data_IF_134499746991
#
_entry.id   IF_134499746991
#
_cell.length_a   1.000
_cell.length_b   1.000
_cell.length_c   1.000
_cell.angle_alpha   90.00
_cell.angle_beta   90.00
_cell.angle_gamma   90.00
#
_symmetry.space_group_name_H-M   'P 1'
#
loop_
_entity.id
_entity.type
_entity.pdbx_description
1 polymer ?
#
# COMPACT_ATOMS: atom_id res chain seq x y z
N UNK A 1 -20.53 37.88 47.03
CA UNK A 1 -19.42 38.02 47.09
C UNK A 1 -18.93 36.91 46.58
N UNK A 2 -18.15 37.35 45.77
CA UNK A 2 -17.31 36.06 44.39
C UNK A 2 -16.94 34.90 45.09
N UNK A 3 -16.97 33.51 44.34
CA UNK A 3 -16.45 32.08 44.68
C UNK A 3 -14.71 32.38 43.73
N UNK A 4 -13.86 31.65 44.59
CA UNK A 4 -12.95 31.25 44.01
C UNK A 4 -12.63 30.15 43.90
N UNK A 5 -12.71 29.77 42.00
CA UNK A 5 -12.64 28.32 41.62
C UNK A 5 -11.26 28.39 40.88
N UNK A 6 -10.51 27.74 41.15
CA UNK A 6 -9.03 27.85 41.00
C UNK A 6 -9.00 26.97 39.32
N UNK A 7 -8.39 27.51 38.88
CA UNK A 7 -8.53 26.66 37.13
C UNK A 7 -7.39 26.26 37.21
N UNK A 8 -7.06 24.48 36.87
CA UNK A 8 -6.29 23.62 36.74
C UNK A 8 -6.06 23.66 35.08
N UNK A 9 -5.00 24.41 35.05
CA UNK A 9 -5.11 24.26 33.40
C UNK A 9 -4.33 23.49 32.69
N UNK A 10 -5.13 22.20 31.93
CA UNK A 10 -4.60 21.56 31.10
C UNK A 10 -3.85 21.67 30.45
N UNK A 11 -2.42 21.23 30.48
CA UNK A 11 -2.19 21.11 29.34
C UNK A 11 -2.04 19.83 28.81
N UNK A 12 -2.26 20.03 26.87
CA UNK A 12 -1.93 18.64 26.83
C UNK A 12 -0.59 18.62 26.72
N UNK A 13 -0.26 16.97 26.60
CA UNK A 13 1.18 16.58 26.23
C UNK A 13 1.15 16.71 25.01
N UNK A 14 2.37 17.14 24.28
CA UNK A 14 2.24 17.07 23.15
C UNK A 14 2.41 15.72 22.76
N UNK A 15 1.49 15.08 22.37
CA UNK A 15 1.99 13.48 21.90
C UNK A 15 2.63 13.97 20.24
N UNK A 16 4.01 13.55 20.47
CA UNK A 16 4.96 13.84 19.45
C UNK A 16 5.08 12.70 18.55
N UNK A 17 3.89 13.23 17.46
CA UNK A 17 4.06 12.54 16.22
C UNK A 17 5.46 11.96 15.88
N UNK A 18 5.30 10.59 16.28
CA UNK A 18 6.41 10.38 15.07
C UNK A 18 6.20 10.66 13.44
N UNK A 19 6.59 11.53 12.51
CA UNK A 19 6.32 11.54 11.51
C UNK A 19 7.55 10.18 10.34
N UNK A 20 6.09 9.59 10.65
CA UNK A 20 6.18 8.84 9.63
C UNK A 20 6.38 9.18 8.30
N UNK A 21 7.44 9.29 7.56
CA UNK A 21 7.67 9.53 5.99
C UNK A 21 6.50 9.33 5.72
N UNK A 22 5.26 9.80 5.19
CA UNK A 22 4.87 9.84 4.11
C UNK A 22 5.10 8.70 2.42
N UNK A 23 5.57 8.03 2.76
CA UNK A 23 6.19 7.21 1.33
C UNK A 23 4.77 7.03 0.34
N UNK A 24 4.96 7.88 -0.43
CA UNK A 24 4.42 8.28 -1.87
C UNK A 24 2.36 7.69 -1.26
N UNK A 25 1.52 8.84 -0.93
CA UNK A 25 0.85 9.06 -1.62
C UNK A 25 0.70 8.93 -3.63
N UNK A 26 0.25 7.50 -3.31
CA UNK A 26 0.30 7.37 -5.07
C UNK A 26 -1.20 8.17 -5.37
N UNK A 27 -1.09 9.09 -6.91
CA UNK A 27 -2.29 10.51 -6.97
C UNK A 27 -3.51 9.43 -6.55
N UNK A 28 -4.89 9.77 -5.34
CA UNK A 28 -5.69 8.93 -5.43
C UNK A 28 -6.53 9.03 -6.68
N UNK A 29 -6.82 10.28 -7.51
CA UNK A 29 -7.00 10.08 -9.05
C UNK A 29 -6.64 8.71 -10.14
N UNK A 30 -5.64 8.91 -9.94
CA UNK A 30 -4.76 7.52 -10.71
C UNK A 30 -5.75 6.51 -10.59
N UNK A 31 -5.49 6.32 -9.15
CA UNK A 31 -5.83 4.35 -8.34
C UNK A 31 -7.70 4.44 -8.54
N UNK A 32 -8.08 5.59 -8.51
CA UNK A 32 -9.22 5.71 -9.11
C UNK A 32 -9.72 5.09 -10.29
N UNK A 33 -8.88 5.65 -11.39
CA UNK A 33 -9.14 5.29 -12.87
C UNK A 33 -8.53 4.12 -13.03
N UNK A 34 -8.11 3.45 -12.36
CA UNK A 34 -7.52 1.44 -12.20
C UNK A 34 -8.66 0.76 -11.39
N UNK A 35 -9.37 1.47 -11.18
CA UNK A 35 -11.04 0.51 -10.63
C UNK A 35 -11.78 -0.04 -11.52
N UNK A 36 -11.89 -1.26 -11.49
CA UNK A 36 -12.41 -2.36 -11.77
C UNK A 36 -11.43 -3.10 -13.46
N UNK A 37 -10.26 -2.85 -13.22
CA UNK A 37 -9.04 -2.93 -14.26
C UNK A 37 -8.25 -4.15 -13.50
N UNK A 38 -7.77 -5.03 -13.80
CA UNK A 38 -6.74 -5.76 -13.53
C UNK A 38 -5.45 -4.53 -13.33
N UNK A 39 -4.75 -4.87 -12.64
CA UNK A 39 -3.56 -4.23 -11.89
C UNK A 39 -2.45 -5.04 -11.94
N UNK A 40 -1.01 -4.83 -11.65
CA UNK A 40 0.22 -5.30 -11.17
C UNK A 40 0.86 -4.76 -10.29
N UNK A 41 0.43 -5.03 -8.87
CA UNK A 41 1.38 -4.46 -7.53
C UNK A 41 2.44 -4.48 -7.64
N UNK A 42 3.94 -3.67 -7.57
CA UNK A 42 4.86 -4.11 -7.05
C UNK A 42 5.05 -3.42 -5.29
N UNK A 43 5.34 -4.66 -4.71
CA UNK A 43 5.48 -4.66 -3.19
C UNK A 43 7.15 -3.93 -2.61
N UNK A 44 7.20 -3.21 -2.32
CA UNK A 44 8.23 -2.77 -1.54
C UNK A 44 9.30 -3.75 -0.99
N UNK A 45 8.91 -4.94 -1.10
CA UNK A 45 10.11 -5.82 -0.12
C UNK A 45 10.07 -7.27 -1.18
N UNK A 46 11.37 -7.83 -1.52
CA UNK A 46 11.70 -9.21 -1.89
C UNK A 46 11.05 -9.54 -2.94
N UNK A 47 11.16 -8.38 -4.06
CA UNK A 47 10.37 -8.73 -5.67
C UNK A 47 8.85 -9.77 -5.44
N UNK A 48 8.27 -9.22 -4.70
CA UNK A 48 6.92 -9.65 -4.81
C UNK A 48 6.02 -8.43 -5.34
N UNK A 49 5.39 -9.23 -6.18
CA UNK A 49 4.21 -8.60 -7.02
C UNK A 49 2.73 -9.36 -6.72
N UNK A 50 1.72 -8.51 -6.76
CA UNK A 50 0.48 -8.97 -6.80
C UNK A 50 -0.24 -8.67 -8.06
N UNK A 51 -0.44 -9.54 -8.85
CA UNK A 51 -1.78 -9.09 -9.75
C UNK A 51 -3.02 -9.52 -9.41
N UNK A 52 -3.91 -8.73 -9.88
CA UNK A 52 -5.45 -8.50 -9.57
C UNK A 52 -6.16 -7.78 -10.30
N UNK A 53 -7.43 -7.89 -9.98
CA UNK A 53 -8.24 -7.15 -10.14
C UNK A 53 -8.96 -5.48 -8.93
N UNK A 54 -8.39 -4.33 -9.41
CA UNK A 54 -8.45 -3.42 -8.38
C UNK A 54 -10.13 -3.17 -8.40
N UNK A 55 -10.80 -3.03 -6.86
CA UNK A 55 -12.02 -3.25 -6.27
C UNK A 55 -12.53 -1.79 -5.66
N UNK A 56 -11.49 -1.53 -4.74
CA UNK A 56 -11.92 -0.23 -3.67
C UNK A 56 -10.73 0.20 -3.15
N UNK A 57 -10.41 1.32 -3.37
CA UNK A 57 -9.22 2.33 -2.97
C UNK A 57 -9.61 3.17 -1.77
N UNK A 58 -9.10 2.91 -0.39
CA UNK A 58 -9.02 3.76 0.58
C UNK A 58 -8.63 5.22 0.57
N UNK A 59 -9.40 5.97 1.02
CA UNK A 59 -9.44 7.27 0.19
C UNK A 59 -8.08 8.16 1.29
N UNK A 60 -8.00 8.01 2.58
CA UNK A 60 -7.58 8.94 3.55
C UNK A 60 -5.86 7.50 3.21
N UNK A 61 -5.84 6.66 3.06
CA UNK A 61 -4.67 5.75 3.44
C UNK A 61 -3.99 5.08 1.95
N UNK A 62 -4.89 5.15 0.99
CA UNK A 62 -4.25 5.04 -0.19
C UNK A 62 -3.89 3.26 -0.19
N UNK A 63 -4.80 2.68 0.87
CA UNK A 63 -4.99 0.75 0.75
C UNK A 63 -5.84 0.77 -0.23
N UNK A 64 -5.00 -0.53 -0.79
CA UNK A 64 -6.07 -1.26 -2.05
C UNK A 64 -6.39 -2.52 -1.81
N UNK A 65 -7.98 -2.46 -2.51
CA UNK A 65 -8.65 -4.14 -2.60
C UNK A 65 -8.41 -4.70 -3.52
N UNK A 66 -7.87 -5.46 -4.04
CA UNK A 66 -7.87 -7.05 -5.21
C UNK A 66 -8.81 -8.17 -4.98
N UNK A 67 -9.44 -8.28 -6.08
CA UNK A 67 -9.84 -10.05 -6.25
C UNK A 67 -9.19 -10.31 -7.14
N UNK A 68 -9.61 -11.79 -7.69
CA UNK A 68 -8.70 -12.87 -8.29
C UNK A 68 -7.34 -12.47 -8.01
N UNK A 69 -6.70 -12.26 -6.42
CA UNK A 69 -5.35 -12.16 -6.66
C UNK A 69 -4.28 -13.15 -6.95
N UNK A 70 -3.22 -12.86 -7.69
CA UNK A 70 -2.51 -14.01 -7.81
C UNK A 70 -0.75 -12.99 -7.75
N UNK A 71 -0.03 -13.98 -6.46
CA UNK A 71 0.82 -13.61 -5.86
C UNK A 71 2.20 -14.25 -6.24
N UNK A 72 2.57 -13.18 -6.97
CA UNK A 72 4.23 -14.05 -7.93
C UNK A 72 5.38 -13.32 -6.71
N UNK A 73 6.54 -13.82 -7.24
CA UNK A 73 7.85 -14.00 -6.71
C UNK A 73 8.83 -13.80 -8.12
N UNK A 74 9.71 -12.61 -8.31
CA UNK A 74 10.08 -12.53 -9.33
C UNK A 74 11.43 -12.82 -8.80
N UNK A 75 12.42 -14.19 -9.77
CA UNK A 75 13.35 -14.99 -9.65
C UNK A 75 14.22 -14.21 -10.61
N UNK A 76 15.01 -13.46 -10.14
CA UNK A 76 16.30 -12.96 -10.62
C UNK A 76 17.22 -14.09 -10.98
N UNK A 77 17.36 -15.01 -11.70
CA UNK A 77 18.24 -15.83 -12.15
C UNK A 77 19.24 -15.67 -11.90
N UNK A 78 20.54 -16.45 -11.23
CA UNK A 78 21.59 -16.48 -11.11
C UNK A 78 22.58 -16.41 -12.65
N UNK A 79 21.93 -16.17 -13.16
CA UNK A 79 22.56 -15.90 -14.78
C UNK A 79 23.41 -15.53 -15.45
N UNK A 80 24.95 -14.98 -15.79
CA UNK A 80 25.24 -14.29 -16.57
C UNK A 80 24.89 -14.32 -17.73
N UNK A 81 24.71 -12.99 -18.41
CA UNK A 81 24.12 -12.75 -19.89
C UNK A 81 22.50 -12.83 -19.29
N UNK A 82 22.36 -11.32 -19.34
CA UNK A 82 20.94 -10.95 -18.91
C UNK A 82 19.43 -11.70 -19.99
N UNK A 83 18.25 -10.99 -19.29
CA UNK A 83 16.97 -11.37 -20.06
C UNK A 83 16.46 -12.62 -19.97
N UNK A 84 16.40 -13.10 -18.44
CA UNK A 84 15.44 -14.01 -18.10
C UNK A 84 14.66 -13.87 -16.66
N UNK A 85 14.26 -13.20 -15.84
CA UNK A 85 13.93 -13.16 -14.80
C UNK A 85 12.39 -13.66 -14.83
N UNK A 86 12.61 -14.87 -14.27
CA UNK A 86 10.98 -15.84 -14.49
C UNK A 86 10.50 -15.73 -12.91
N UNK A 87 9.28 -14.93 -13.39
CA UNK A 87 7.83 -14.76 -12.52
C UNK A 87 7.30 -16.29 -11.93
N UNK A 88 7.08 -16.15 -10.86
CA UNK A 88 7.00 -17.83 -10.02
C UNK A 88 5.75 -17.21 -9.34
N UNK A 89 4.20 -18.01 -9.86
CA UNK A 89 3.38 -18.08 -8.72
C UNK A 89 3.76 -18.70 -7.35
N UNK A 90 3.42 -17.66 -6.52
CA UNK A 90 3.19 -18.19 -5.10
C UNK A 90 2.06 -18.62 -4.80
N UNK A 91 0.73 -18.20 -4.56
CA UNK A 91 -0.04 -18.45 -4.10
C UNK A 91 -1.08 -17.61 -5.16
N UNK A 92 -2.39 -18.05 -5.26
CA UNK A 92 -3.78 -17.52 -5.56
C UNK A 92 -4.45 -17.08 -4.27
N UNK A 93 -5.57 -16.12 -4.32
CA UNK A 93 -6.72 -15.83 -3.50
C UNK A 93 -7.77 -15.14 -4.08
N UNK A 94 -8.97 -15.46 -3.29
CA UNK A 94 -9.94 -14.79 -3.96
C UNK A 94 -10.12 -13.74 -3.52
N UNK A 95 -9.51 -12.84 -2.96
CA UNK A 95 -9.14 -11.40 -2.54
C UNK A 95 -7.93 -10.84 -1.16
N UNK A 96 -7.35 -9.74 -1.65
CA UNK A 96 -6.72 -9.51 -0.92
C UNK A 96 -6.76 -7.73 -0.77
N UNK A 97 -6.28 -7.30 0.69
CA UNK A 97 -6.33 -5.92 0.96
C UNK A 97 -4.41 -5.49 1.12
N UNK A 98 -3.97 -5.02 0.13
CA UNK A 98 -2.68 -4.06 0.42
C UNK A 98 -3.03 -2.82 1.10
N UNK A 99 -1.02 -2.92 1.74
CA UNK A 99 -1.66 -1.69 2.97
C UNK A 99 -0.79 -0.55 1.85
N UNK A 100 -0.71 0.62 1.74
CA UNK A 100 -0.42 1.75 0.74
C UNK A 100 1.20 1.79 1.31
N UNK A 101 1.98 2.03 1.99
CA UNK A 101 2.93 1.61 2.51
C UNK A 101 3.90 0.60 2.20
N UNK A 102 3.62 -0.70 1.42
CA UNK A 102 4.12 -1.73 1.27
C UNK A 102 3.51 -1.66 -0.46
N UNK A 103 3.39 -0.45 -1.07
CA UNK A 103 3.41 -0.32 -2.97
C UNK A 103 4.29 0.56 -2.77
N UNK A 104 4.89 -0.11 -3.83
CA UNK A 104 6.14 0.49 -4.75
C UNK A 104 5.59 0.96 -5.59
N UNK A 105 4.93 0.38 -6.61
CA UNK A 105 4.22 0.47 -7.79
C UNK A 105 2.72 0.18 -8.21
N UNK A 106 2.03 0.69 -8.51
CA UNK A 106 0.83 -0.09 -9.61
C UNK A 106 0.91 0.65 -10.82
N UNK A 107 1.09 -0.19 -11.86
CA UNK A 107 0.97 -0.44 -13.53
C UNK A 107 -1.03 -1.36 -13.61
N UNK A 108 -1.29 -0.91 -14.60
CA UNK A 108 -2.17 -1.50 -15.44
C UNK A 108 -1.50 -3.12 -15.80
N UNK A 109 -2.35 -3.82 -16.18
CA UNK A 109 -2.08 -5.41 -16.60
C UNK A 109 -2.10 -5.62 -17.87
#
# INVERSE_FOLDING_TARGET
>A
MSGNVKFNAVAPALAKKKSEKAQSILPHDFLLSLHGRRVIVFLSYKDHELEGRLTAVDADKGDIFLEEVVHYVWNRGVGQHGKEGTREELRRCKSAMVNSRYIEMIAPA
#
